data_IF_483658507653
#
_entry.id   IF_483658507653
#
_cell.length_a   1.000
_cell.length_b   1.000
_cell.length_c   1.000
_cell.angle_alpha   90.00
_cell.angle_beta   90.00
_cell.angle_gamma   90.00
#
_symmetry.space_group_name_H-M   'P 1'
#
loop_
_entity.id
_entity.type
_entity.pdbx_description
1 polymer ?
#
# COMPACT_ATOMS: atom_id res chain seq x y z
N UNK A 1 11.78 -17.01 21.06
CA UNK A 1 11.09 -15.44 21.63
C UNK A 1 10.06 -15.70 19.97
N UNK A 2 8.79 -15.58 19.98
CA UNK A 2 7.59 -15.66 18.62
C UNK A 2 7.57 -14.18 18.90
N UNK A 3 7.28 -14.28 17.34
CA UNK A 3 7.09 -12.58 15.88
C UNK A 3 6.00 -13.42 15.85
N UNK A 4 5.03 -12.40 15.91
CA UNK A 4 3.50 -12.25 15.07
C UNK A 4 3.22 -10.92 14.70
N UNK A 5 2.87 -10.56 13.13
CA UNK A 5 2.09 -9.22 12.86
C UNK A 5 1.06 -9.29 12.65
N UNK A 6 0.36 -8.81 13.22
CA UNK A 6 -1.28 -8.44 13.28
C UNK A 6 -1.29 -7.02 12.51
N UNK A 7 -2.12 -7.30 11.03
CA UNK A 7 -2.23 -5.72 10.81
C UNK A 7 -3.95 -5.63 10.07
N UNK A 8 -4.59 -4.53 10.08
CA UNK A 8 -5.77 -4.22 9.62
C UNK A 8 -5.63 -4.64 8.15
N UNK A 9 -5.02 -4.45 7.30
CA UNK A 9 -4.40 -4.80 5.67
C UNK A 9 -4.04 -5.74 5.30
N UNK A 10 -4.97 -7.00 5.28
CA UNK A 10 -4.55 -8.39 4.34
C UNK A 10 -2.98 -8.40 3.27
N UNK A 11 -3.05 -7.36 2.67
CA UNK A 11 -1.55 -7.16 1.91
C UNK A 11 -0.28 -7.18 2.39
N UNK A 12 -0.46 -6.79 3.24
CA UNK A 12 1.23 -7.19 4.43
C UNK A 12 1.56 -8.33 4.43
N UNK A 13 0.75 -9.39 4.60
CA UNK A 13 1.00 -10.87 4.84
C UNK A 13 1.19 -11.99 3.79
N UNK A 14 2.41 -12.09 3.60
CA UNK A 14 3.21 -13.07 3.76
C UNK A 14 2.09 -14.55 3.72
N UNK A 15 2.13 -15.24 3.20
CA UNK A 15 0.93 -16.46 3.36
C UNK A 15 1.66 -17.60 3.92
N UNK A 16 2.58 -17.36 4.74
CA UNK A 16 3.33 -18.25 5.59
C UNK A 16 3.85 -18.37 6.97
N UNK A 17 3.39 -17.87 8.03
CA UNK A 17 3.66 -17.80 9.31
C UNK A 17 1.94 -18.07 10.29
N UNK A 18 2.31 -19.45 9.96
CA UNK A 18 1.37 -20.69 11.68
C UNK A 18 0.74 -19.51 12.61
N UNK A 19 -1.08 -19.52 12.10
CA UNK A 19 -2.02 -19.27 12.83
C UNK A 19 -1.79 -19.28 14.36
N UNK A 20 -0.74 -18.95 15.24
CA UNK A 20 -1.10 -18.75 16.52
C UNK A 20 -2.43 -18.64 17.01
N UNK A 21 -3.73 -18.53 16.62
CA UNK A 21 -4.50 -17.57 16.44
C UNK A 21 -4.59 -17.14 18.02
N UNK A 22 -4.71 -15.34 17.84
CA UNK A 22 -4.22 -14.69 18.91
C UNK A 22 -5.91 -15.19 19.72
N UNK A 23 -5.34 -15.17 20.87
CA UNK A 23 -6.76 -15.24 21.79
C UNK A 23 -7.62 -13.71 21.91
N UNK A 24 -8.79 -13.78 22.20
CA UNK A 24 -9.70 -12.39 22.05
C UNK A 24 -9.00 -10.76 23.11
N UNK A 25 -8.29 -11.69 23.93
CA UNK A 25 -7.57 -10.81 24.68
C UNK A 25 -6.55 -10.41 24.21
N UNK A 26 -5.50 -10.76 23.24
CA UNK A 26 -4.57 -10.63 22.81
C UNK A 26 -4.88 -9.98 21.11
N UNK A 27 -6.18 -10.14 20.78
CA UNK A 27 -6.66 -9.49 19.80
C UNK A 27 -6.84 -7.70 20.10
N UNK A 28 -7.59 -7.88 21.10
CA UNK A 28 -8.21 -6.52 22.14
C UNK A 28 -6.68 -5.73 21.91
N UNK A 29 -5.65 -6.42 22.68
CA UNK A 29 -4.71 -5.70 22.46
C UNK A 29 -3.78 -5.50 21.65
N UNK A 30 -3.47 -6.05 20.74
CA UNK A 30 -2.96 -5.81 19.48
C UNK A 30 -4.16 -4.44 18.58
N UNK A 31 -5.46 -4.42 18.63
CA UNK A 31 -6.04 -3.53 18.37
C UNK A 31 -5.73 -1.96 18.77
N UNK A 32 -6.05 -2.53 19.94
CA UNK A 32 -5.98 -1.15 21.24
C UNK A 32 -4.26 -0.26 20.43
N UNK A 33 -3.59 -1.13 20.38
CA UNK A 33 -2.16 -0.83 20.40
C UNK A 33 -1.95 -0.03 18.76
N UNK A 34 -3.08 -0.19 17.79
CA UNK A 34 -3.23 0.25 16.65
C UNK A 34 -4.11 1.30 16.68
N UNK A 35 -4.92 1.42 17.19
CA UNK A 35 -5.95 2.65 17.38
C UNK A 35 -4.96 3.98 18.30
N UNK A 36 -4.30 3.50 19.40
CA UNK A 36 -4.09 4.54 20.16
C UNK A 36 -2.47 4.82 19.74
N UNK A 37 -1.74 4.15 19.01
CA UNK A 37 -0.66 4.34 18.42
C UNK A 37 0.55 4.06 19.73
N UNK A 38 0.10 3.30 20.67
CA UNK A 38 0.77 2.80 21.86
C UNK A 38 1.00 1.60 21.65
N UNK A 39 2.79 1.03 22.36
CA UNK A 39 2.81 -0.32 22.80
C UNK A 39 1.66 -0.57 24.27
N UNK A 40 1.19 -2.14 24.09
CA UNK A 40 0.45 -2.81 24.94
C UNK A 40 0.77 -4.12 25.60
N UNK A 41 0.01 -4.55 26.40
CA UNK A 41 0.50 -6.11 27.06
C UNK A 41 1.97 -6.01 27.79
N UNK A 42 2.04 -7.10 27.93
CA UNK A 42 3.70 -7.59 28.58
C UNK A 42 4.59 -6.86 28.37
N UNK A 43 5.27 -5.96 29.25
CA UNK A 43 5.90 -5.22 30.00
C UNK A 43 6.00 -3.78 29.53
N UNK A 44 4.10 -3.36 29.51
CA UNK A 44 3.71 -1.97 29.34
C UNK A 44 2.79 -1.20 30.42
N UNK A 45 2.53 -0.73 30.31
CA UNK A 45 1.27 -0.26 31.80
C UNK A 45 -0.11 -0.02 31.39
N UNK A 46 -0.34 -0.50 29.94
CA UNK A 46 -1.56 -1.09 29.26
C UNK A 46 -1.91 -2.32 29.04
N UNK A 47 -2.87 -2.59 29.36
CA UNK A 47 -3.70 -3.99 29.00
C UNK A 47 -2.79 -5.37 29.34
N UNK A 48 -1.98 -5.02 30.47
CA UNK A 48 -0.78 -5.95 31.18
C UNK A 48 -0.72 -7.31 31.41
N UNK A 49 -2.07 -8.01 31.36
CA UNK A 49 -2.79 -9.55 31.45
C UNK A 49 -2.47 -10.11 29.67
N UNK A 50 -1.33 -10.22 29.31
CA UNK A 50 -1.25 -10.41 27.97
C UNK A 50 0.32 -11.44 28.07
N UNK A 51 0.82 -12.03 27.28
CA UNK A 51 2.16 -12.55 27.01
C UNK A 51 2.73 -12.45 26.38
N UNK A 52 2.08 -11.46 25.35
CA UNK A 52 2.52 -10.77 24.48
C UNK A 52 2.75 -9.24 24.39
N UNK A 53 3.86 -9.13 24.16
CA UNK A 53 3.97 -7.34 23.99
C UNK A 53 3.90 -6.89 22.56
N UNK A 54 2.79 -5.89 22.48
CA UNK A 54 2.54 -5.39 21.43
C UNK A 54 2.81 -4.54 21.06
N UNK A 55 3.70 -3.95 19.84
CA UNK A 55 4.68 -2.51 19.17
C UNK A 55 3.89 -2.30 18.00
N UNK A 56 3.56 -0.90 18.07
CA UNK A 56 2.97 -0.36 17.29
C UNK A 56 3.93 0.00 15.89
N UNK A 57 3.56 -0.70 14.47
CA UNK A 57 4.80 0.01 13.36
C UNK A 57 3.83 1.18 12.52
N UNK A 58 4.56 2.03 13.53
CA UNK A 58 4.44 3.91 12.87
C UNK A 58 5.51 4.48 11.87
N UNK A 59 4.73 4.63 10.73
CA UNK A 59 5.34 5.36 10.26
C UNK A 59 4.32 6.39 9.31
N UNK A 60 5.50 7.47 9.16
CA UNK A 60 4.75 8.79 8.47
C UNK A 60 3.60 9.26 9.49
N UNK A 61 3.51 9.35 10.66
CA UNK A 61 1.58 9.58 11.30
C UNK A 61 0.66 8.95 11.24
N UNK A 62 0.98 7.58 10.35
CA UNK A 62 0.29 6.36 10.12
C UNK A 62 0.58 4.92 10.53
N UNK A 63 0.10 3.83 11.80
CA UNK A 63 0.04 3.17 11.92
C UNK A 63 -0.28 1.89 10.69
N UNK A 64 0.50 1.16 10.41
CA UNK A 64 0.88 0.46 9.30
C UNK A 64 0.02 -1.06 9.66
N UNK A 65 0.40 -1.48 11.32
CA UNK A 65 0.00 -2.62 12.22
C UNK A 65 0.98 -2.52 13.23
N UNK A 66 0.42 -3.61 13.91
CA UNK A 66 1.49 -3.90 15.07
C UNK A 66 2.19 -5.41 14.85
N UNK A 67 3.31 -5.34 15.57
CA UNK A 67 4.37 -6.52 16.19
C UNK A 67 4.06 -6.45 17.42
N UNK A 68 3.57 -7.96 17.56
CA UNK A 68 3.33 -8.86 18.63
C UNK A 68 5.09 -9.80 19.10
N UNK A 69 5.73 -9.57 20.34
CA UNK A 69 6.41 -10.35 20.65
C UNK A 69 6.47 -10.95 21.81
N UNK A 70 6.45 -12.52 21.71
CA UNK A 70 6.03 -13.77 22.66
C UNK A 70 7.96 -13.71 23.18
N UNK A 71 7.88 -13.73 24.44
CA UNK A 71 8.67 -14.11 25.13
C UNK A 71 9.09 -15.41 26.13
N UNK A 72 9.86 -15.93 26.77
CA UNK A 72 9.55 -17.19 27.56
C UNK A 72 9.49 -16.45 28.48
N UNK A 73 8.26 -17.62 29.53
CA UNK A 73 7.88 -17.56 31.17
C UNK A 73 8.88 -17.05 31.97
N UNK A 74 9.78 -17.75 31.75
CA UNK A 74 11.34 -16.98 33.04
C UNK A 74 11.88 -15.74 32.54
N UNK A 75 11.26 -14.85 31.63
CA UNK A 75 11.75 -13.19 31.47
C UNK A 75 10.82 -12.85 31.87
N UNK A 76 10.67 -12.47 33.05
CA UNK A 76 9.77 -11.49 34.02
C UNK A 76 10.16 -9.62 33.34
N UNK A 77 11.23 -9.69 33.16
CA UNK A 77 11.24 -7.93 32.92
C UNK A 77 12.59 -8.20 31.85
N UNK A 78 12.25 -6.58 30.92
CA UNK A 78 13.28 -6.50 29.52
C UNK A 78 13.99 -4.95 30.15
N UNK A 79 15.44 -5.17 30.44
CA UNK A 79 15.97 -3.96 30.67
C UNK A 79 15.57 -2.51 29.80
N UNK A 80 16.12 -1.72 30.52
CA UNK A 80 15.62 -0.34 29.72
C UNK A 80 15.93 -0.09 27.66
N UNK A 81 17.64 -0.87 27.93
CA UNK A 81 18.18 -1.03 26.96
C UNK A 81 17.68 -1.94 25.83
N UNK A 82 17.00 -2.65 26.38
CA UNK A 82 16.42 -3.85 25.67
C UNK A 82 14.86 -3.47 24.87
N UNK A 83 14.32 -2.81 25.66
CA UNK A 83 12.95 -2.03 25.15
C UNK A 83 13.25 -0.91 24.19
N UNK A 84 14.23 -0.20 24.53
CA UNK A 84 15.11 0.75 23.12
C UNK A 84 15.10 -0.14 22.22
N UNK A 85 15.83 -1.11 22.23
CA UNK A 85 16.76 -1.16 21.33
C UNK A 85 15.30 -2.27 20.17
N UNK A 86 14.16 -2.97 21.01
CA UNK A 86 12.70 -3.48 20.25
C UNK A 86 12.50 -2.07 19.53
N UNK A 87 11.92 -1.09 19.98
CA UNK A 87 11.30 0.11 20.06
C UNK A 87 11.85 0.55 18.45
N UNK A 88 13.12 0.86 18.50
CA UNK A 88 14.01 1.53 17.46
C UNK A 88 14.06 0.46 16.73
N UNK A 89 14.36 -0.69 16.59
CA UNK A 89 14.35 -1.55 15.55
C UNK A 89 12.34 -1.90 14.77
N UNK A 90 11.76 -1.97 15.30
CA UNK A 90 10.25 -1.68 15.08
C UNK A 90 9.98 0.02 13.97
N UNK A 91 10.87 0.62 14.72
CA UNK A 91 10.32 1.95 13.93
C UNK A 91 11.06 1.79 12.78
N UNK A 92 12.50 1.13 12.62
CA UNK A 92 13.36 1.28 11.44
C UNK A 92 12.28 0.44 10.45
N UNK A 93 11.94 -0.90 11.13
CA UNK A 93 11.12 -1.78 10.03
C UNK A 93 9.89 -1.07 9.99
N UNK A 94 9.17 -0.23 10.68
CA UNK A 94 7.90 0.70 9.74
C UNK A 94 8.36 1.74 8.84
N UNK A 95 9.78 2.51 8.77
CA UNK A 95 10.22 3.08 7.95
C UNK A 95 10.72 2.24 6.51
N UNK A 96 11.06 1.06 6.66
CA UNK A 96 11.68 0.29 5.58
C UNK A 96 10.23 -0.01 4.80
N UNK A 97 8.92 -0.64 5.53
CA UNK A 97 7.54 -0.90 4.60
C UNK A 97 7.08 0.21 4.15
N UNK A 98 7.40 1.58 4.99
CA UNK A 98 6.72 2.71 4.27
C UNK A 98 7.17 3.03 2.81
N UNK A 99 8.37 2.95 2.80
CA UNK A 99 9.54 3.27 1.90
C UNK A 99 9.35 2.00 0.78
N UNK A 100 8.77 1.25 0.63
CA UNK A 100 9.04 0.01 -0.46
C UNK A 100 7.66 0.34 -1.21
N UNK A 101 6.51 0.23 -0.06
CA UNK A 101 5.26 0.85 -0.34
C UNK A 101 5.17 1.81 -1.41
N UNK A 102 5.77 3.05 -0.98
CA UNK A 102 6.18 4.53 -1.62
C UNK A 102 6.52 4.32 -3.09
N UNK A 103 8.08 3.48 -3.24
CA UNK A 103 8.49 2.88 -4.17
C UNK A 103 7.60 2.49 -5.31
N UNK A 104 6.99 1.52 -4.94
CA UNK A 104 5.86 0.60 -5.36
C UNK A 104 4.63 1.74 -6.08
N UNK A 105 4.40 1.96 -5.14
CA UNK A 105 2.95 3.71 -5.96
C UNK A 105 4.23 4.59 -6.90
N UNK A 106 4.99 4.69 -6.56
CA UNK A 106 5.53 5.34 -7.80
C UNK A 106 5.75 4.51 -9.29
N UNK A 107 6.40 3.60 -8.95
CA UNK A 107 6.49 2.74 -10.45
C UNK A 107 5.41 2.48 -11.37
N UNK A 108 3.91 2.21 -10.24
CA UNK A 108 2.34 1.84 -11.18
C UNK A 108 2.32 3.44 -11.35
N UNK A 109 2.48 4.26 -10.72
CA UNK A 109 2.16 6.02 -10.99
C UNK A 109 2.93 6.12 -12.63
N UNK A 110 4.47 6.23 -12.78
CA UNK A 110 4.83 6.49 -13.77
C UNK A 110 4.62 5.74 -14.94
N UNK A 111 4.37 4.34 -14.86
CA UNK A 111 3.76 3.13 -16.16
C UNK A 111 2.33 4.00 -16.31
N UNK A 112 1.67 4.06 -15.57
CA UNK A 112 0.74 4.99 -16.47
C UNK A 112 0.68 6.38 -16.99
N UNK A 113 1.15 6.60 -16.73
CA UNK A 113 1.74 8.23 -16.87
C UNK A 113 2.25 8.32 -18.19
N UNK A 114 3.23 6.62 -18.33
CA UNK A 114 3.90 6.56 -19.89
C UNK A 114 2.98 5.91 -20.86
N UNK A 115 1.90 4.94 -20.37
CA UNK A 115 0.97 4.39 -21.16
C UNK A 115 0.19 5.20 -21.78
N UNK A 116 -0.10 6.87 -20.88
CA UNK A 116 -1.17 7.34 -21.19
C UNK A 116 -0.52 8.41 -21.99
N UNK A 117 0.56 8.86 -22.13
CA UNK A 117 1.43 9.66 -22.70
C UNK A 117 1.34 8.56 -24.60
N UNK A 118 1.53 7.33 -24.06
CA UNK A 118 1.90 6.94 -25.75
C UNK A 118 0.80 6.94 -26.12
N UNK A 119 -0.56 6.77 -25.29
CA UNK A 119 -1.97 6.68 -26.26
C UNK A 119 -2.20 7.92 -26.30
N UNK A 120 -1.94 9.19 -26.38
CA UNK A 120 -2.28 10.10 -26.54
C UNK A 120 -1.43 10.46 -27.97
N UNK A 121 0.13 10.44 -28.09
CA UNK A 121 0.41 10.30 -28.99
C UNK A 121 0.14 9.31 -30.07
N UNK A 122 -0.40 8.16 -29.66
CA UNK A 122 -0.68 7.60 -30.83
C UNK A 122 -1.92 8.25 -31.32
N UNK A 123 -3.38 8.41 -30.79
CA UNK A 123 -4.41 8.96 -31.15
C UNK A 123 -4.01 10.29 -31.76
N UNK A 124 -3.33 11.14 -32.01
CA UNK A 124 -2.50 12.17 -32.26
C UNK A 124 -1.83 11.90 -33.89
N UNK A 125 -1.20 11.04 -34.04
CA UNK A 125 -0.54 10.76 -35.12
C UNK A 125 -1.54 9.71 -36.21
N UNK A 126 -2.98 9.07 -35.45
CA UNK A 126 -3.69 8.09 -36.46
C UNK A 126 -4.69 9.58 -36.68
N UNK A 127 -4.91 10.42 -36.21
CA UNK A 127 -5.60 11.70 -36.57
C UNK A 127 -5.28 12.76 -37.47
N UNK A 128 -3.93 13.05 -37.50
CA UNK A 128 -2.54 13.77 -38.87
C UNK A 128 -3.09 12.77 -40.17
N UNK A 129 -2.92 11.10 -39.51
CA UNK A 129 -2.87 10.60 -41.13
C UNK A 129 -4.53 10.26 -41.82
N UNK A 130 -5.10 10.48 -40.46
CA UNK A 130 -6.58 10.51 -41.51
C UNK A 130 -7.19 11.50 -41.95
N UNK A 131 -6.87 12.60 -41.29
CA UNK A 131 -7.40 13.67 -41.88
C UNK A 131 -6.87 14.37 -43.39
N UNK A 132 -6.03 13.86 -44.05
CA UNK A 132 -5.63 14.37 -45.41
C UNK A 132 -6.74 13.20 -46.68
N UNK A 133 -7.00 12.06 -46.30
CA UNK A 133 -7.56 11.21 -46.97
C UNK A 133 -9.12 11.63 -46.35
N UNK A 134 -9.69 11.70 -45.70
CA UNK A 134 -10.76 12.09 -44.96
C UNK A 134 -11.17 13.26 -45.85
N UNK A 135 -10.74 14.22 -45.85
CA UNK A 135 -10.64 15.74 -46.77
C UNK A 135 -10.71 15.48 -48.04
N UNK A 136 -9.49 14.69 -48.75
CA UNK A 136 -10.24 14.04 -50.03
C UNK A 136 -11.21 13.32 -50.59
N UNK A 137 -11.68 12.49 -49.40
CA UNK A 137 -13.34 11.50 -49.92
C UNK A 137 -13.97 12.91 -49.78
N UNK A 138 -14.60 13.95 -49.03
CA UNK A 138 -15.17 14.74 -48.41
C UNK A 138 -15.40 16.22 -49.82
N UNK A 139 -14.10 16.11 -50.42
CA UNK A 139 -14.54 17.36 -51.56
C UNK A 139 -14.94 16.08 -52.87
N UNK A 140 -14.37 15.13 -53.00
CA UNK A 140 -15.00 14.33 -54.42
C UNK A 140 -16.35 13.98 -53.70
N UNK A 141 -17.29 13.91 -52.86
CA UNK A 141 -18.49 13.60 -52.66
C UNK A 141 -19.08 15.40 -52.85
N UNK A 142 -18.60 16.08 -52.16
CA UNK A 142 -19.04 17.90 -52.85
C UNK A 142 -19.39 17.84 -54.05
N UNK A 143 -18.17 17.50 -54.72
CA UNK A 143 -18.14 17.79 -56.39
C UNK A 143 -19.26 17.00 -56.91
N UNK A 144 -19.45 15.68 -56.63
CA UNK A 144 -20.42 14.52 -57.30
C UNK A 144 -21.90 15.48 -56.68
N UNK A 145 -21.76 15.86 -55.66
CA UNK A 145 -23.02 16.62 -55.20
C UNK A 145 -23.54 17.84 -56.14
N UNK A 146 -22.47 18.72 -56.74
CA UNK A 146 -22.62 19.89 -57.73
C UNK A 146 -22.97 19.58 -58.66
N UNK A 147 -22.07 18.46 -59.33
CA UNK A 147 -22.34 17.96 -60.37
C UNK A 147 -23.92 17.79 -60.81
N UNK A 148 -24.43 16.93 -59.66
CA UNK A 148 -25.57 17.06 -59.87
C UNK A 148 -26.72 17.64 -59.71
N UNK A 149 -26.80 18.96 -58.98
CA UNK A 149 -27.68 19.75 -58.66
C UNK A 149 -27.31 21.35 -59.80
N UNK A 150 -26.67 20.97 -60.80
CA UNK A 150 -26.30 21.62 -62.13
C UNK A 150 -26.92 20.84 -63.06
N UNK A 151 -27.15 19.70 -63.51
CA UNK A 151 -27.73 18.76 -64.29
C UNK A 151 -28.91 18.49 -64.35
N UNK A 152 -29.76 19.02 -62.87
CA UNK A 152 -31.43 19.27 -62.78
C UNK A 152 -31.33 20.40 -63.15
#
# INVERSE_FOLDING_TARGET
AEVLLYGPTQDLMGNDHDDSVLSDKEQISAAWSISNQQPSGRFTQTLTENEWWFLPLLASKQCLGVVGLKFPNAMNMLSVEQKRLAETMIEYIAQAISRTQLSKELEIANVTSETEKLRSALLSSVSHDLRSPLASMIGAAETLTHYRHVMD
#
